data_IF_671892604121
#
_entry.id   IF_671892604121
#
_cell.length_a   1.000
_cell.length_b   1.000
_cell.length_c   1.000
_cell.angle_alpha   90.00
_cell.angle_beta   90.00
_cell.angle_gamma   90.00
#
_symmetry.space_group_name_H-M   'P 1'
#
loop_
_entity.id
_entity.type
_entity.pdbx_description
1 polymer ?
#
# COMPACT_ATOMS: atom_id res chain seq x y z
N UNK A 1 -8.31 4.35 8.96
CA UNK A 1 -6.95 4.77 8.77
C UNK A 1 -6.36 5.00 7.59
N UNK A 2 -5.39 5.47 7.17
CA UNK A 2 -5.14 6.22 5.89
C UNK A 2 -3.28 6.53 5.53
N UNK A 3 -2.78 5.34 4.46
CA UNK A 3 -1.48 5.73 3.89
C UNK A 3 -1.37 6.31 3.04
N UNK A 4 -0.63 6.92 2.40
CA UNK A 4 -0.45 7.68 1.35
C UNK A 4 0.28 7.01 0.05
N UNK A 5 -0.67 6.94 -1.12
CA UNK A 5 -0.50 6.88 -2.36
C UNK A 5 0.71 7.31 -3.04
N UNK A 6 1.15 7.26 -4.02
CA UNK A 6 2.28 7.95 -5.16
C UNK A 6 1.12 9.38 -5.38
N UNK A 7 -0.29 9.66 -5.84
CA UNK A 7 -0.53 10.69 -5.98
C UNK A 7 -0.82 11.32 -4.73
N UNK A 8 -1.01 10.86 -3.36
CA UNK A 8 -1.36 11.87 -2.27
C UNK A 8 0.02 12.42 -1.77
N UNK A 9 1.31 11.78 -2.33
CA UNK A 9 2.74 12.12 -1.94
C UNK A 9 2.90 12.69 -2.66
N UNK A 10 2.66 12.97 -4.51
CA UNK A 10 3.36 13.93 -5.26
C UNK A 10 2.69 15.19 -5.21
N UNK A 11 1.28 15.13 -4.47
CA UNK A 11 0.61 16.56 -3.80
C UNK A 11 1.51 17.35 -3.33
N UNK A 12 1.52 16.19 -1.88
CA UNK A 12 2.52 16.51 -1.01
C UNK A 12 3.85 17.22 -1.13
N UNK A 13 4.68 16.71 -1.97
CA UNK A 13 6.09 16.62 -2.40
C UNK A 13 6.19 17.75 -3.60
N UNK A 14 5.43 18.14 -4.03
CA UNK A 14 4.95 19.63 -4.96
C UNK A 14 3.95 20.22 -5.14
N UNK A 15 4.61 21.11 -4.23
CA UNK A 15 3.71 22.49 -3.58
C UNK A 15 3.57 23.40 -4.82
N UNK A 16 4.19 23.75 -5.65
CA UNK A 16 4.61 24.68 -6.94
C UNK A 16 3.38 24.27 -7.96
N UNK A 17 3.11 23.15 -7.96
CA UNK A 17 2.23 22.49 -9.33
C UNK A 17 0.89 22.11 -7.99
N UNK A 18 0.92 22.02 -7.13
CA UNK A 18 -0.27 21.09 -6.47
C UNK A 18 -0.64 22.82 -5.28
N UNK A 19 0.15 23.64 -4.89
CA UNK A 19 -0.82 24.53 -3.79
C UNK A 19 -0.61 23.65 -2.71
N UNK A 20 -1.82 23.95 -2.16
CA UNK A 20 -2.46 23.30 -0.14
C UNK A 20 -3.23 22.30 -0.73
N UNK A 21 -3.40 22.25 -2.18
CA UNK A 21 -4.26 21.03 -2.41
C UNK A 21 -4.16 19.85 -1.38
N UNK A 22 -2.98 19.08 -0.86
CA UNK A 22 -2.87 18.06 -0.19
C UNK A 22 -3.14 18.08 1.08
N UNK A 23 -3.28 19.54 1.83
CA UNK A 23 -3.48 20.29 2.89
C UNK A 23 -4.88 20.09 3.45
N UNK A 24 -5.42 20.77 2.19
CA UNK A 24 -6.97 20.84 2.26
C UNK A 24 -7.79 19.48 2.04
N UNK A 25 -7.08 18.88 1.39
CA UNK A 25 -7.78 17.04 1.06
C UNK A 25 -7.33 16.79 2.85
N UNK A 26 -6.21 16.29 2.80
CA UNK A 26 -5.65 15.66 4.37
C UNK A 26 -6.69 16.02 5.38
N UNK A 27 -7.32 17.57 5.70
CA UNK A 27 -8.10 17.91 6.40
C UNK A 27 -9.35 18.03 6.53
N UNK A 28 -10.04 17.55 5.16
CA UNK A 28 -11.19 17.10 5.00
C UNK A 28 -11.19 16.00 5.32
N UNK A 29 -10.46 14.83 5.43
CA UNK A 29 -10.52 13.70 5.70
C UNK A 29 -10.35 13.16 7.28
N UNK A 30 -9.40 14.16 7.92
CA UNK A 30 -9.57 14.21 9.08
C UNK A 30 -10.62 14.49 9.92
N UNK A 31 -11.52 15.65 9.73
CA UNK A 31 -12.75 16.29 9.63
C UNK A 31 -14.03 15.00 9.83
N UNK A 32 -13.52 14.20 8.86
CA UNK A 32 -14.12 12.70 8.35
C UNK A 32 -13.81 12.11 9.49
N UNK A 33 -12.78 11.87 10.07
CA UNK A 33 -12.66 11.00 11.48
C UNK A 33 -11.42 10.02 10.61
N UNK A 34 -11.12 10.40 9.56
CA UNK A 34 -9.90 9.32 9.25
C UNK A 34 -8.70 9.95 9.65
N UNK A 35 -7.82 9.07 9.83
CA UNK A 35 -6.46 9.16 10.44
C UNK A 35 -5.46 8.99 9.53
N UNK A 36 -4.37 9.74 9.08
CA UNK A 36 -3.73 9.43 8.21
C UNK A 36 -2.48 9.15 9.09
N UNK A 37 -1.35 7.55 8.84
CA UNK A 37 -0.15 7.35 9.17
C UNK A 37 1.05 7.51 7.90
N UNK A 38 1.63 8.79 8.85
CA UNK A 38 2.63 8.50 7.36
C UNK A 38 4.34 8.92 7.96
N UNK A 39 4.96 7.50 7.78
CA UNK A 39 5.73 6.90 8.65
C UNK A 39 5.60 6.98 10.36
N UNK A 40 4.73 6.78 9.91
CA UNK A 40 3.98 6.67 11.88
C UNK A 40 2.97 5.21 11.71
N UNK A 41 2.42 5.22 13.37
CA UNK A 41 2.35 3.84 13.38
C UNK A 41 0.94 4.03 14.81
N UNK A 42 0.25 3.49 14.55
CA UNK A 42 -0.94 3.32 15.94
C UNK A 42 -0.90 1.69 16.56
N UNK A 43 -1.21 1.85 17.73
CA UNK A 43 -1.09 0.48 18.12
C UNK A 43 -2.88 0.52 18.88
N UNK A 44 -3.12 -0.61 18.66
CA UNK A 44 -4.41 -0.91 18.95
C UNK A 44 -4.79 -2.38 19.36
N UNK A 45 -5.43 -3.07 20.56
CA UNK A 45 -5.73 -4.21 20.66
C UNK A 45 -7.32 -4.57 19.76
N UNK A 46 -6.85 -6.22 20.03
CA UNK A 46 -8.22 -6.68 19.27
C UNK A 46 -8.18 -8.22 19.40
N UNK A 47 -9.43 -8.60 20.14
CA UNK A 47 -9.24 -9.52 20.58
C UNK A 47 -7.77 -10.20 21.76
N UNK A 48 -7.69 -9.30 22.81
CA UNK A 48 -6.40 -9.69 23.25
C UNK A 48 -5.34 -9.69 22.49
N UNK A 49 -5.17 -9.19 21.43
CA UNK A 49 -4.01 -8.87 20.22
C UNK A 49 -3.88 -8.42 20.46
N UNK A 50 -2.10 -7.74 20.88
CA UNK A 50 -1.71 -6.07 20.50
C UNK A 50 -1.08 -6.59 18.93
N UNK A 51 -2.04 -5.22 18.39
CA UNK A 51 -1.47 -5.07 17.14
C UNK A 51 -0.86 -3.69 16.51
N UNK A 52 0.01 -3.26 15.66
CA UNK A 52 0.71 -2.36 15.28
C UNK A 52 0.65 -2.39 14.28
N UNK A 53 -0.24 -1.20 13.55
CA UNK A 53 -0.84 -0.37 12.44
C UNK A 53 0.14 0.24 12.14
N UNK A 54 0.76 0.52 10.95
CA UNK A 54 2.21 1.52 10.28
C UNK A 54 1.90 1.78 8.93
N UNK A 55 2.09 2.75 8.43
CA UNK A 55 1.77 3.62 7.43
C UNK A 55 3.07 3.57 6.91
N UNK A 56 3.48 3.40 5.95
CA UNK A 56 4.67 3.96 5.08
C UNK A 56 4.76 4.69 3.85
N UNK A 57 5.22 6.11 4.12
CA UNK A 57 5.49 6.65 2.62
C UNK A 57 6.81 6.35 2.28
N UNK A 58 6.75 5.82 1.16
CA UNK A 58 7.99 5.08 0.27
C UNK A 58 8.86 5.88 -0.20
N UNK A 59 9.96 6.45 -0.44
CA UNK A 59 10.59 7.12 -1.25
C UNK A 59 10.16 7.41 -2.59
N UNK A 60 10.14 8.87 -3.33
CA UNK A 60 9.73 8.84 -4.67
C UNK A 60 10.39 8.13 -5.84
N UNK A 61 11.62 8.23 -5.13
CA UNK A 61 12.19 7.19 -6.44
C UNK A 61 11.86 5.93 -6.80
N UNK A 62 11.05 5.04 -5.60
CA UNK A 62 10.38 4.03 -5.65
C UNK A 62 8.70 3.48 -6.74
N UNK A 63 8.50 4.92 -6.98
CA UNK A 63 7.38 5.60 -8.27
C UNK A 63 8.19 5.67 -9.71
N UNK A 64 9.03 5.48 -10.00
CA UNK A 64 9.99 5.96 -11.44
C UNK A 64 9.31 4.81 -12.12
N UNK A 65 9.36 5.32 -13.11
CA UNK A 65 8.98 4.40 -14.74
C UNK A 65 10.12 3.47 -15.47
N UNK A 66 11.36 4.30 -14.68
CA UNK A 66 12.74 3.90 -15.35
C UNK A 66 14.15 4.38 -14.16
N UNK A 67 14.41 3.38 -14.35
CA UNK A 67 15.81 3.81 -12.77
C UNK A 67 14.69 3.50 -11.70
N UNK A 68 14.25 2.82 -11.90
CA UNK A 68 13.30 2.61 -10.22
C UNK A 68 14.47 2.16 -9.24
N UNK A 69 13.88 2.78 -7.79
CA UNK A 69 15.29 2.65 -6.48
C UNK A 69 13.89 1.28 -6.31
N UNK A 70 14.83 -0.18 -5.07
CA UNK A 70 14.24 -0.59 -4.44
C UNK A 70 14.74 -0.32 -3.13
N UNK A 71 13.78 0.03 -2.34
CA UNK A 71 13.60 0.44 -0.83
C UNK A 71 14.72 -0.92 -0.20
N UNK A 72 15.47 -0.28 0.83
CA UNK A 72 16.65 -1.45 1.77
C UNK A 72 15.82 -1.11 2.91
N UNK A 73 16.05 -2.31 3.88
CA UNK A 73 15.56 -2.59 5.27
C UNK A 73 15.88 -1.59 6.06
N UNK A 74 17.27 -0.39 5.63
CA UNK A 74 17.38 0.47 6.41
C UNK A 74 16.12 1.81 6.02
N UNK A 75 15.60 1.95 4.81
CA UNK A 75 14.48 3.16 4.53
C UNK A 75 13.75 2.50 5.43
N UNK A 76 13.05 1.52 6.03
CA UNK A 76 12.05 0.70 6.29
C UNK A 76 11.96 1.16 7.96
N UNK A 77 13.17 1.01 8.18
CA UNK A 77 13.88 0.79 9.97
C UNK A 77 13.94 2.76 9.92
N UNK A 78 14.29 3.55 9.32
CA UNK A 78 14.58 5.21 9.66
C UNK A 78 13.14 5.59 9.15
N UNK A 79 12.35 4.74 8.32
CA UNK A 79 10.37 5.42 8.67
C UNK A 79 9.60 5.46 9.64
N UNK A 80 9.97 3.79 9.87
CA UNK A 80 9.03 3.12 10.88
C UNK A 80 9.65 2.50 11.94
N UNK A 81 10.45 2.83 12.01
CA UNK A 81 12.17 2.24 13.32
C UNK A 81 11.46 0.68 12.86
N UNK A 82 11.57 -0.39 13.96
CA UNK A 82 11.72 -1.96 14.05
C UNK A 82 10.66 -2.56 13.98
N UNK A 83 9.98 -3.31 13.58
CA UNK A 83 8.41 -4.13 14.25
C UNK A 83 8.76 -4.43 15.28
N UNK A 84 7.68 -4.87 16.27
CA UNK A 84 7.77 -5.39 17.45
C UNK A 84 7.56 -6.87 17.26
N UNK A 85 8.57 -7.97 17.78
CA UNK A 85 8.39 -9.22 17.54
C UNK A 85 7.00 -9.43 18.64
N UNK A 86 6.62 -8.76 19.66
CA UNK A 86 5.22 -9.50 20.85
C UNK A 86 4.37 -8.79 19.91
N UNK A 87 3.65 -7.59 18.77
CA UNK A 87 2.77 -7.21 18.24
C UNK A 87 2.75 -8.00 16.72
N UNK A 88 0.85 -7.79 16.44
CA UNK A 88 1.16 -8.14 15.03
C UNK A 88 1.04 -6.89 14.33
N UNK A 89 2.32 -6.99 13.48
CA UNK A 89 2.46 -5.75 12.59
C UNK A 89 1.59 -5.84 11.32
N UNK A 90 0.68 -4.93 11.46
CA UNK A 90 0.09 -4.72 9.85
C UNK A 90 1.06 -3.64 9.30
N UNK A 91 1.34 -3.47 8.18
CA UNK A 91 1.97 -2.94 7.07
C UNK A 91 1.05 -2.22 5.98
N UNK A 92 0.46 -0.85 6.22
CA UNK A 92 0.15 -0.51 5.18
C UNK A 92 1.10 0.38 4.50
N UNK A 93 1.96 -0.21 3.06
CA UNK A 93 2.27 0.67 1.90
C UNK A 93 1.81 0.30 0.53
N UNK A 94 1.44 1.50 0.14
CA UNK A 94 1.24 1.60 -1.88
C UNK A 94 1.25 0.62 -2.79
N UNK A 95 3.11 0.70 -2.65
CA UNK A 95 3.80 0.05 -4.03
C UNK A 95 3.90 -2.22 -3.61
N UNK A 96 3.30 -2.63 -3.82
CA UNK A 96 3.27 -4.21 -3.60
C UNK A 96 4.58 -5.18 -3.87
N UNK A 97 5.00 -4.43 -4.80
CA UNK A 97 6.41 -5.12 -5.78
C UNK A 97 7.73 -5.31 -4.41
N UNK A 98 7.68 -4.81 -3.11
CA UNK A 98 8.42 -4.63 -2.40
C UNK A 98 8.27 -5.85 -1.18
N UNK A 99 7.39 -6.95 -1.05
CA UNK A 99 7.05 -7.60 -0.33
C UNK A 99 8.26 -8.08 0.58
N UNK A 100 9.15 -8.67 -0.25
CA UNK A 100 10.72 -9.07 0.36
C UNK A 100 10.92 -8.31 1.06
N UNK A 101 11.22 -6.83 1.17
CA UNK A 101 11.70 -6.29 2.04
C UNK A 101 10.79 -6.18 3.22
N UNK A 102 9.23 -5.90 2.90
CA UNK A 102 8.39 -5.71 3.81
C UNK A 102 8.86 -7.02 4.76
N UNK A 103 8.41 -8.34 4.27
CA UNK A 103 8.52 -9.05 5.33
C UNK A 103 9.89 -9.52 5.93
N UNK A 104 11.21 -9.04 5.75
CA UNK A 104 12.36 -8.82 6.38
C UNK A 104 12.14 -7.70 7.70
N UNK A 105 11.64 -7.05 7.43
CA UNK A 105 11.47 -5.82 8.14
C UNK A 105 9.96 -6.54 9.56
N UNK A 106 9.42 -7.40 9.14
CA UNK A 106 8.66 -8.43 9.83
C UNK A 106 7.01 -7.81 9.99
N UNK A 107 6.58 -7.34 8.74
CA UNK A 107 5.18 -7.33 8.40
C UNK A 107 4.47 -8.76 8.55
N UNK A 108 3.63 -8.80 9.17
CA UNK A 108 2.94 -10.45 9.53
C UNK A 108 2.03 -9.83 8.32
N UNK A 109 1.08 -8.97 8.05
CA UNK A 109 0.07 -8.48 6.80
C UNK A 109 0.32 -7.23 6.01
N UNK A 110 0.46 -7.60 5.04
CA UNK A 110 0.72 -6.16 4.52
C UNK A 110 -0.81 -5.81 3.27
N UNK A 111 -0.94 -4.27 3.85
CA UNK A 111 -2.26 -3.84 2.87
C UNK A 111 -1.59 -2.87 1.67
N UNK A 112 -1.93 -3.38 0.24
CA UNK A 112 -1.33 -2.16 -0.74
C UNK A 112 -2.14 -2.33 -1.39
N UNK A 113 -2.00 -1.40 -2.57
CA UNK A 113 -2.55 -1.10 -3.70
C UNK A 113 -1.75 -0.73 -5.16
N UNK A 114 -1.93 0.31 -5.75
CA UNK A 114 -1.18 0.55 -6.76
C UNK A 114 -1.45 0.80 -8.20
N UNK A 115 -1.48 -0.99 -8.05
CA UNK A 115 -1.35 -1.80 -9.32
C UNK A 115 -2.75 -1.85 -10.17
N UNK A 116 -3.95 -1.38 -9.86
CA UNK A 116 -5.08 -1.00 -9.83
C UNK A 116 -5.75 -2.77 -10.17
N UNK A 117 -4.98 -3.86 -10.30
CA UNK A 117 -5.25 -5.11 -10.94
C UNK A 117 -4.50 -5.25 -12.51
N UNK A 118 -4.01 -4.32 -13.14
CA UNK A 118 -3.62 -3.97 -14.24
C UNK A 118 -4.95 -3.87 -15.12
N UNK A 119 -4.40 -2.87 -16.15
CA UNK A 119 -5.16 -2.48 -17.36
C UNK A 119 -6.23 -3.54 -17.83
N UNK A 120 -6.18 -4.26 -17.65
CA UNK A 120 -6.53 -5.71 -18.02
C UNK A 120 -6.08 -6.73 -17.11
N UNK A 121 -7.21 -8.02 -16.96
CA UNK A 121 -7.35 -8.92 -16.07
C UNK A 121 -7.75 -10.37 -16.58
N UNK A 122 -6.87 -11.27 -16.72
CA UNK A 122 -7.41 -12.65 -17.51
C UNK A 122 -7.98 -13.91 -16.04
N UNK A 123 -8.80 -14.80 -16.70
CA UNK A 123 -9.13 -15.42 -14.88
C UNK A 123 -7.76 -16.28 -15.28
N UNK A 124 -7.48 -16.84 -13.87
CA UNK A 124 -6.57 -17.61 -13.87
C UNK A 124 -4.90 -16.60 -13.53
N UNK A 125 -4.45 -16.55 -14.51
CA UNK A 125 -3.46 -15.07 -15.21
C UNK A 125 -3.39 -13.62 -14.37
N UNK A 126 -4.29 -13.11 -13.95
CA UNK A 126 -4.45 -12.42 -13.21
C UNK A 126 -4.30 -10.93 -13.71
N UNK A 127 -3.46 -10.08 -13.67
CA UNK A 127 -3.35 -8.74 -14.22
C UNK A 127 -2.63 -8.60 -15.60
N UNK A 128 -2.73 -8.19 -16.52
CA UNK A 128 -1.80 -8.59 -17.91
C UNK A 128 -0.53 -7.78 -18.07
N UNK A 129 -0.92 -6.50 -17.75
CA UNK A 129 -0.27 -4.96 -17.73
C UNK A 129 -0.38 -4.19 -16.36
N UNK A 130 0.96 -3.97 -15.76
CA UNK A 130 0.81 -3.15 -14.51
C UNK A 130 0.66 -1.74 -15.33
N UNK A 131 0.29 -0.11 -14.06
CA UNK A 131 0.17 0.85 -14.74
C UNK A 131 1.76 1.17 -15.56
N UNK A 132 2.86 0.39 -15.20
CA UNK A 132 4.50 0.52 -15.21
C UNK A 132 4.81 0.30 -16.50
N UNK A 133 3.98 -0.46 -17.28
CA UNK A 133 4.06 -1.59 -18.79
C UNK A 133 5.07 -2.90 -18.17
N UNK A 134 5.01 -3.35 -17.09
CA UNK A 134 5.07 -4.95 -16.55
C UNK A 134 3.90 -5.41 -16.99
N UNK A 135 4.81 -6.88 -17.65
CA UNK A 135 3.76 -7.46 -18.52
C UNK A 135 3.49 -8.59 -17.12
N UNK A 136 2.33 -8.88 -16.45
CA UNK A 136 2.04 -10.32 -15.33
C UNK A 136 2.81 -9.98 -14.11
N UNK A 137 2.49 -8.89 -13.49
CA UNK A 137 2.76 -7.98 -12.47
C UNK A 137 2.50 -9.58 -11.47
N UNK A 138 3.38 -9.90 -10.22
CA UNK A 138 2.78 -11.15 -9.38
C UNK A 138 1.73 -10.57 -8.51
N UNK A 139 1.64 -9.11 -8.02
CA UNK A 139 1.29 -9.07 -6.74
C UNK A 139 -0.08 -7.30 -7.49
N UNK A 140 -0.89 -7.88 -8.05
CA UNK A 140 -2.03 -7.06 -9.21
C UNK A 140 -2.80 -6.69 -8.85
N UNK A 141 -3.47 -7.73 -7.74
CA UNK A 141 -4.47 -7.85 -6.57
C UNK A 141 -4.81 -8.86 -6.22
N UNK A 142 -6.01 -9.47 -5.29
CA UNK A 142 -6.24 -10.35 -4.26
C UNK A 142 -5.58 -10.22 -3.04
N UNK A 143 -5.14 -11.41 -2.46
CA UNK A 143 -4.56 -11.97 -1.57
C UNK A 143 -3.39 -12.93 -2.06
N UNK A 144 -2.55 -13.11 -0.73
CA UNK A 144 -1.35 -13.73 -1.20
C UNK A 144 -0.90 -14.19 -0.19
N UNK A 145 0.14 -15.65 0.06
CA UNK A 145 0.46 -15.98 1.49
C UNK A 145 2.09 -15.82 0.79
N UNK A 146 3.07 -15.77 1.54
CA UNK A 146 4.40 -15.83 1.84
C UNK A 146 5.23 -16.20 2.87
N UNK A 147 5.17 -17.46 3.37
CA UNK A 147 5.84 -18.09 4.48
C UNK A 147 4.45 -17.27 5.15
N UNK A 148 4.64 -16.95 6.83
CA UNK A 148 3.67 -16.32 7.22
C UNK A 148 3.30 -15.13 6.77
N UNK A 149 3.82 -14.48 6.49
CA UNK A 149 3.33 -13.16 6.10
C UNK A 149 2.01 -13.08 4.77
N UNK A 150 0.81 -12.42 5.16
CA UNK A 150 0.04 -12.10 4.27
C UNK A 150 0.34 -10.70 3.68
N UNK A 151 0.03 -11.09 2.39
CA UNK A 151 -0.75 -9.83 1.35
C UNK A 151 -1.89 -9.63 0.95
N UNK A 152 -2.52 -8.60 0.74
CA UNK A 152 -3.85 -8.10 0.71
C UNK A 152 -3.73 -7.37 -0.65
N UNK A 153 -3.69 -7.27 -1.87
CA UNK A 153 -3.52 -6.28 -2.70
C UNK A 153 -4.86 -5.54 -3.14
N UNK A 154 -5.47 -4.23 -2.81
CA UNK A 154 -6.23 -3.46 -3.26
C UNK A 154 -6.45 -3.53 -5.03
N UNK A 155 -7.52 -4.09 -5.76
CA UNK A 155 -7.58 -3.05 -7.26
C UNK A 155 -7.82 -1.98 -7.24
N UNK A 156 -8.85 -1.18 -6.22
CA UNK A 156 -8.88 0.01 -6.00
C UNK A 156 -10.25 -0.09 -6.36
N UNK A 157 -10.82 1.48 -6.47
CA UNK A 157 -12.61 1.74 -6.76
C UNK A 157 -11.88 2.65 -8.29
N UNK A 158 -10.80 3.48 -8.50
CA UNK A 158 -10.70 4.31 -9.63
C UNK A 158 -9.96 3.38 -11.08
N UNK A 159 -9.61 4.39 -11.60
CA UNK A 159 -8.79 3.81 -12.72
C UNK A 159 -7.49 4.29 -12.63
N UNK A 160 -6.61 4.17 -13.90
CA UNK A 160 -5.41 4.55 -13.75
C UNK A 160 -4.79 5.68 -15.14
N UNK A 161 -3.88 5.55 -15.88
CA UNK A 161 -3.47 6.63 -16.81
C UNK A 161 -4.14 6.48 -18.14
N UNK A 162 -4.79 5.11 -18.17
CA UNK A 162 -5.83 5.07 -18.94
C UNK A 162 -7.40 4.78 -18.32
N UNK A 163 -8.46 5.36 -18.35
CA UNK A 163 -9.68 5.31 -17.89
C UNK A 163 -10.75 3.65 -18.96
N UNK A 164 -9.74 2.83 -18.84
CA UNK A 164 -10.46 1.59 -19.11
C UNK A 164 -9.77 0.67 -17.76
N UNK A 165 -10.79 -0.45 -17.27
CA UNK A 165 -10.63 -1.74 -16.75
C UNK A 165 -11.12 -2.39 -17.74
N UNK A 166 -10.54 -3.95 -18.08
CA UNK A 166 -11.02 -4.66 -19.01
C UNK A 166 -10.85 -5.82 -18.16
N UNK A 167 -12.07 -6.62 -17.72
CA UNK A 167 -12.42 -7.27 -16.84
C UNK A 167 -11.52 -7.54 -15.34
N UNK A 168 -11.68 -6.20 -15.20
CA UNK A 168 -11.09 -6.12 -14.01
C UNK A 168 -12.29 -4.89 -12.97
N UNK A 169 -13.38 -5.42 -12.10
CA UNK A 169 -14.17 -4.12 -12.15
C UNK A 169 -13.58 -3.64 -10.73
N UNK A 170 -13.88 -2.55 -10.25
CA UNK A 170 -13.67 -1.96 -8.87
C UNK A 170 -13.98 -2.48 -7.40
N UNK A 171 -12.85 -2.83 -6.70
CA UNK A 171 -13.67 -3.62 -5.52
C UNK A 171 -13.54 -3.03 -3.82
N UNK A 172 -14.21 -3.78 -3.16
CA UNK A 172 -14.10 -2.84 -1.71
C UNK A 172 -13.60 -4.25 -1.45
N UNK A 173 -12.29 -4.68 -0.38
CA UNK A 173 -11.80 -5.67 0.27
C UNK A 173 -12.21 -5.36 1.54
N UNK A 174 -13.19 -6.72 2.13
CA UNK A 174 -13.63 -6.81 3.13
C UNK A 174 -12.29 -8.07 3.86
N UNK A 175 -12.31 -7.45 5.16
CA UNK A 175 -10.91 -8.64 5.82
C UNK A 175 -11.27 -9.10 6.69
N UNK A 176 -11.70 -10.75 6.95
CA UNK A 176 -12.18 -11.47 8.24
C UNK A 176 -10.81 -11.88 8.79
N UNK A 177 -10.26 -11.00 10.21
CA UNK A 177 -9.31 -11.57 10.81
C UNK A 177 -10.07 -12.22 11.94
N UNK A 178 -9.03 -13.77 12.23
CA UNK A 178 -9.55 -14.90 12.66
C UNK A 178 -8.21 -15.17 13.78
N UNK A 179 -8.14 -14.94 15.33
CA UNK A 179 -7.08 -15.33 15.61
C UNK A 179 -7.13 -17.00 15.62
N UNK A 180 -5.59 -17.14 16.04
CA UNK A 180 -5.19 -18.83 16.25
C UNK A 180 -5.57 -19.21 17.30
#
# INVERSE_FOLDING_TARGET
YCALGNHEQRMLEDPENYGDSYWKYKKELEQAGIHFLINESCEMEWEGTRVLLYGMKMPSECYARFGRMEPSLQDMKDGLGQADPQAWNVLMVHHPEFVTIYKEWGADLILSGHLHGGVMRLPVLGGVISPQVGLFPKYSGDCYKEGDTSIVVSKGLGTHTINIRLFNPAELIVLHIHGM
#
